data_IF_630176765640
#
_entry.id   IF_630176765640
#
_cell.length_a   1.000
_cell.length_b   1.000
_cell.length_c   1.000
_cell.angle_alpha   90.00
_cell.angle_beta   90.00
_cell.angle_gamma   90.00
#
_symmetry.space_group_name_H-M   'P 1'
#
loop_
_entity.id
_entity.type
_entity.pdbx_description
1 polymer ?
#
# COMPACT_ATOMS: atom_id res chain seq x y z
N UNK A 1 18.40 46.76 10.25
CA UNK A 1 17.61 45.75 10.42
C UNK A 1 17.90 44.58 9.29
N UNK A 2 19.01 43.35 9.34
CA UNK A 2 19.31 42.60 8.86
C UNK A 2 18.57 41.28 9.19
N UNK A 3 18.10 41.32 7.53
CA UNK A 3 17.15 40.25 7.21
C UNK A 3 17.69 39.19 6.79
N UNK A 4 17.80 38.03 7.49
CA UNK A 4 18.48 36.23 7.45
C UNK A 4 17.54 35.92 6.55
N UNK A 5 17.79 35.74 5.02
CA UNK A 5 16.99 34.93 4.18
C UNK A 5 17.68 33.59 5.35
N UNK A 6 17.03 32.93 5.66
CA UNK A 6 16.81 31.07 5.85
C UNK A 6 17.24 30.56 4.37
N UNK A 7 18.50 30.49 4.06
CA UNK A 7 18.44 29.46 2.80
C UNK A 7 17.29 28.39 2.94
N UNK A 8 16.42 27.74 1.81
CA UNK A 8 16.36 26.69 1.54
C UNK A 8 17.66 25.88 1.29
N UNK A 9 18.19 24.75 2.06
CA UNK A 9 19.03 24.12 1.92
C UNK A 9 18.10 22.74 1.52
N UNK A 10 18.77 23.06 -0.37
CA UNK A 10 18.47 22.24 -1.16
C UNK A 10 18.40 20.55 -0.65
N UNK A 11 17.49 20.11 -1.04
CA UNK A 11 17.27 18.10 -0.78
C UNK A 11 18.25 17.58 -2.28
N UNK A 12 19.33 17.45 -1.22
CA UNK A 12 20.17 16.68 -1.64
C UNK A 12 19.97 15.43 -2.30
N UNK A 13 19.77 15.70 -3.94
CA UNK A 13 19.58 14.34 -4.67
C UNK A 13 20.57 13.21 -4.63
N UNK A 14 20.01 12.23 -4.12
CA UNK A 14 21.00 10.71 -3.52
C UNK A 14 21.68 11.14 -5.28
N UNK A 15 23.11 10.95 -5.26
CA UNK A 15 23.84 11.29 -6.67
C UNK A 15 24.31 9.75 -6.20
N UNK A 16 24.17 9.55 -6.00
CA UNK A 16 24.27 6.99 -5.46
C UNK A 16 23.14 6.11 -5.89
N UNK A 17 21.90 6.43 -6.47
CA UNK A 17 20.84 5.45 -6.19
C UNK A 17 21.00 4.96 -7.95
N UNK A 18 20.64 3.74 -7.72
CA UNK A 18 20.51 2.67 -8.57
C UNK A 18 19.41 3.46 -9.43
N UNK A 19 19.80 3.65 -11.25
CA UNK A 19 18.86 4.21 -11.60
C UNK A 19 17.57 3.13 -11.87
N UNK A 20 18.29 2.13 -11.79
CA UNK A 20 17.36 0.93 -12.28
C UNK A 20 16.67 0.60 -11.34
N UNK A 21 16.32 0.97 -9.59
CA UNK A 21 15.81 0.82 -8.47
C UNK A 21 15.04 2.03 -8.45
N UNK A 22 14.94 3.43 -9.03
CA UNK A 22 14.41 4.44 -8.49
C UNK A 22 13.39 5.25 -10.32
N UNK A 23 12.50 5.15 -10.20
CA UNK A 23 11.30 5.49 -11.59
C UNK A 23 11.90 6.92 -11.60
N UNK A 24 11.56 7.34 -12.81
CA UNK A 24 11.54 8.51 -13.52
C UNK A 24 11.05 9.36 -12.69
N UNK A 25 11.58 10.37 -11.94
CA UNK A 25 10.94 11.86 -11.67
C UNK A 25 11.03 11.65 -10.18
N UNK A 26 11.35 10.73 -10.14
CA UNK A 26 11.50 9.92 -8.42
C UNK A 26 12.60 10.52 -7.67
N UNK A 27 12.79 11.20 -6.18
CA UNK A 27 14.39 10.87 -5.07
C UNK A 27 14.12 10.26 -4.05
N UNK A 28 15.56 9.71 -3.56
CA UNK A 28 15.32 8.88 -2.67
C UNK A 28 15.06 9.93 -0.90
N UNK A 29 14.66 8.90 -0.20
CA UNK A 29 14.70 9.42 0.99
C UNK A 29 15.20 8.40 2.20
N UNK A 30 15.60 9.20 3.12
CA UNK A 30 15.61 7.85 4.44
C UNK A 30 14.26 7.86 5.32
N UNK A 31 13.37 9.29 5.04
CA UNK A 31 12.59 9.55 5.89
C UNK A 31 11.81 8.46 5.71
N UNK A 32 10.03 8.37 5.86
CA UNK A 32 9.52 7.47 5.78
C UNK A 32 8.19 9.08 6.18
N UNK A 33 8.29 9.58 4.74
CA UNK A 33 6.90 10.33 5.36
C UNK A 33 5.23 10.18 5.29
N UNK A 34 4.38 10.44 6.49
CA UNK A 34 3.02 10.40 6.84
C UNK A 34 2.45 11.23 5.53
N UNK A 35 1.75 10.44 4.81
CA UNK A 35 1.04 11.01 4.27
C UNK A 35 -0.32 10.67 4.40
N UNK A 36 -1.84 11.40 4.59
CA UNK A 36 -3.32 10.70 5.02
C UNK A 36 -4.02 11.40 4.39
N UNK A 37 -5.18 11.20 3.68
CA UNK A 37 -6.46 11.79 3.32
C UNK A 37 -7.37 12.16 4.64
N UNK A 38 -7.07 11.66 5.45
CA UNK A 38 -7.98 11.70 6.73
C UNK A 38 -7.37 11.38 8.10
N UNK A 39 -7.92 11.73 9.11
CA UNK A 39 -7.39 11.16 10.76
C UNK A 39 -7.06 9.85 10.50
N UNK A 40 -5.48 9.79 11.22
CA UNK A 40 -5.49 8.28 11.59
C UNK A 40 -6.38 7.81 12.28
N UNK A 41 -7.07 6.19 12.11
CA UNK A 41 -7.54 5.24 12.54
C UNK A 41 -6.85 4.83 13.99
N UNK A 42 -7.30 4.59 15.22
CA UNK A 42 -7.46 3.75 16.51
C UNK A 42 -7.99 2.68 16.40
N UNK A 43 -7.78 1.54 15.57
CA UNK A 43 -8.73 0.55 16.00
C UNK A 43 -8.65 -0.99 16.88
N UNK A 44 -8.71 -1.07 17.98
CA UNK A 44 -8.66 -2.04 18.81
C UNK A 44 -8.29 -3.36 18.11
N UNK A 45 -7.15 -4.37 18.28
CA UNK A 45 -7.16 -5.01 17.75
C UNK A 45 -8.29 -6.49 18.13
N UNK A 46 -8.96 -6.16 19.07
CA UNK A 46 -10.02 -6.83 19.56
C UNK A 46 -11.20 -6.59 18.83
N UNK A 47 -11.39 -5.42 17.91
CA UNK A 47 -12.17 -5.03 17.16
C UNK A 47 -11.59 -5.46 15.58
N UNK A 48 -10.56 -5.70 15.63
CA UNK A 48 -10.33 -5.59 14.46
C UNK A 48 -10.38 -6.98 13.47
N UNK A 49 -11.02 -7.01 12.28
CA UNK A 49 -10.94 -7.89 11.48
C UNK A 49 -10.57 -7.91 9.75
N UNK A 50 -9.94 -8.52 9.09
CA UNK A 50 -9.28 -8.85 7.76
C UNK A 50 -10.67 -9.75 7.45
N UNK A 51 -10.90 -9.16 5.90
CA UNK A 51 -11.96 -10.08 5.45
C UNK A 51 -11.47 -10.20 3.31
N UNK A 52 -11.99 -11.35 3.15
CA UNK A 52 -12.20 -11.43 1.51
C UNK A 52 -13.35 -11.58 1.10
N UNK A 53 -14.14 -11.17 0.32
CA UNK A 53 -15.30 -11.11 -0.30
C UNK A 53 -15.31 -11.38 -1.88
N UNK A 54 -15.78 -12.53 -2.16
CA UNK A 54 -15.82 -12.75 -3.11
C UNK A 54 -17.65 -13.39 -3.71
N UNK A 55 -18.10 -12.17 -4.76
CA UNK A 55 -19.89 -12.89 -4.43
C UNK A 55 -20.62 -13.03 -3.34
N UNK A 56 -21.37 -13.88 -3.33
CA UNK A 56 -21.77 -14.74 -2.31
C UNK A 56 -21.30 -15.21 -0.57
N UNK A 57 -19.56 -15.38 -1.27
CA UNK A 57 -18.24 -16.32 -0.25
C UNK A 57 -18.17 -14.66 0.33
N UNK A 58 -18.01 -15.32 1.64
CA UNK A 58 -16.96 -14.24 2.63
C UNK A 58 -15.85 -15.33 3.71
N UNK A 59 -14.75 -15.03 3.38
CA UNK A 59 -13.50 -15.40 4.07
C UNK A 59 -13.26 -14.32 5.06
N UNK A 60 -12.85 -14.44 6.40
CA UNK A 60 -12.80 -13.70 7.47
C UNK A 60 -11.61 -13.99 8.78
N UNK A 61 -11.15 -13.03 9.01
CA UNK A 61 -9.86 -13.51 9.97
C UNK A 61 -10.38 -12.20 11.19
N UNK A 62 -10.18 -12.67 12.40
CA UNK A 62 -10.12 -12.15 13.74
C UNK A 62 -8.21 -11.57 13.82
N UNK A 63 -8.19 -10.84 14.45
CA UNK A 63 -6.47 -10.59 14.67
C UNK A 63 -5.83 -11.82 15.04
N UNK A 64 -6.14 -12.49 15.76
CA UNK A 64 -5.85 -13.69 16.58
C UNK A 64 -5.33 -14.87 15.13
N UNK A 65 -6.44 -14.77 14.72
CA UNK A 65 -6.37 -16.09 13.39
C UNK A 65 -5.61 -15.10 12.32
N UNK A 66 -5.78 -14.03 11.91
CA UNK A 66 -4.77 -13.48 10.89
C UNK A 66 -3.04 -13.65 11.16
N UNK A 67 -2.92 -13.21 12.37
CA UNK A 67 -1.60 -13.39 13.52
C UNK A 67 -1.08 -15.11 13.10
N UNK A 68 -2.26 -16.09 13.02
CA UNK A 68 -1.65 -17.42 13.18
C UNK A 68 -1.74 -17.85 11.44
N UNK A 69 -1.83 -17.26 10.57
CA UNK A 69 -1.48 -17.29 8.94
C UNK A 69 0.00 -17.13 8.90
N UNK A 70 0.60 -18.24 8.01
CA UNK A 70 1.75 -17.98 7.58
C UNK A 70 2.08 -16.08 7.05
N UNK A 71 3.15 -16.18 7.80
CA UNK A 71 3.28 -14.49 7.50
C UNK A 71 4.91 -14.83 6.89
N UNK A 72 5.75 -14.19 6.30
CA UNK A 72 7.01 -13.42 5.54
C UNK A 72 7.66 -12.59 5.88
N UNK A 73 8.60 -12.40 5.76
CA UNK A 73 9.26 -10.93 5.89
C UNK A 73 9.91 -10.71 4.28
N UNK A 74 9.67 -9.85 3.54
CA UNK A 74 9.88 -9.13 2.69
C UNK A 74 10.83 -7.37 2.86
N UNK A 75 11.84 -7.54 1.35
CA UNK A 75 12.20 -6.03 1.39
C UNK A 75 12.06 -6.17 0.01
N UNK A 76 11.45 -4.53 0.23
CA UNK A 76 10.88 -3.94 -1.27
C UNK A 76 11.64 -2.48 -1.03
N UNK A 77 11.52 -2.24 -2.49
CA UNK A 77 11.75 -0.56 -2.42
C UNK A 77 9.81 -0.38 -2.86
N UNK A 78 9.46 1.21 -2.23
CA UNK A 78 8.56 1.29 -2.40
C UNK A 78 8.18 3.00 -2.74
N UNK A 79 7.11 3.36 -3.48
CA UNK A 79 7.45 4.60 -4.51
C UNK A 79 6.08 5.76 -4.36
N UNK A 80 6.28 6.71 -4.06
CA UNK A 80 5.07 7.53 -3.72
C UNK A 80 4.73 8.34 -5.06
N UNK A 81 3.62 9.12 -5.17
CA UNK A 81 2.87 9.72 -6.11
C UNK A 81 3.18 11.37 -5.95
N UNK A 82 3.92 11.46 -4.55
CA UNK A 82 4.56 13.15 -4.03
C UNK A 82 6.16 12.66 -4.54
N UNK A 83 6.21 12.06 -5.08
CA UNK A 83 7.92 11.87 -5.86
C UNK A 83 9.29 11.64 -4.91
N UNK A 84 8.89 10.75 -3.30
CA UNK A 84 9.75 10.07 -3.08
C UNK A 84 9.47 8.81 -3.30
N UNK A 85 11.02 8.09 -2.96
CA UNK A 85 11.13 6.57 -2.93
C UNK A 85 12.08 6.18 -1.88
N UNK A 86 11.57 5.15 -0.87
CA UNK A 86 12.36 4.57 -0.21
C UNK A 86 12.54 3.36 -0.62
N UNK A 87 14.18 3.21 -0.53
CA UNK A 87 14.51 1.86 -0.76
C UNK A 87 14.73 1.06 0.45
N UNK A 88 14.69 -0.42 0.38
CA UNK A 88 15.12 -1.93 0.86
C UNK A 88 14.41 -1.66 2.47
N UNK A 89 12.90 -1.55 2.19
CA UNK A 89 12.31 -1.00 3.04
C UNK A 89 11.87 -2.59 3.92
N UNK A 90 12.07 -3.23 4.64
CA UNK A 90 11.79 -4.95 5.17
C UNK A 90 10.36 -4.47 6.05
N UNK A 91 9.39 -5.45 5.23
CA UNK A 91 7.93 -5.92 5.89
C UNK A 91 7.91 -7.37 6.68
N UNK A 92 6.62 -6.95 7.53
CA UNK A 92 6.52 -8.60 7.61
C UNK A 92 4.93 -8.90 7.67
N UNK A 93 4.58 -9.44 6.88
CA UNK A 93 2.86 -9.78 6.95
C UNK A 93 2.26 -11.04 5.44
N UNK A 94 1.39 -11.42 5.49
CA UNK A 94 0.74 -12.28 5.05
C UNK A 94 0.78 -12.34 2.94
N UNK A 95 0.78 -13.13 2.67
CA UNK A 95 0.58 -12.86 1.10
C UNK A 95 -0.88 -13.08 0.91
N UNK A 96 -0.62 -11.81 -0.18
CA UNK A 96 -2.36 -11.76 -0.28
C UNK A 96 -2.94 -13.69 -1.35
N UNK A 97 -1.78 -14.45 -1.65
CA UNK A 97 -2.09 -15.51 -2.31
C UNK A 97 -2.68 -16.47 -1.01
N UNK A 98 -1.54 -16.62 0.21
CA UNK A 98 -2.54 -17.58 1.28
C UNK A 98 -3.73 -17.21 1.81
N UNK A 99 -4.36 -15.36 1.54
CA UNK A 99 -5.52 -14.77 1.77
C UNK A 99 -6.59 -15.50 0.45
N UNK A 100 -6.39 -15.61 -0.50
CA UNK A 100 -7.28 -16.22 -1.60
C UNK A 100 -7.05 -17.50 -2.07
N UNK A 101 -6.12 -18.69 -1.38
CA UNK A 101 -6.18 -19.92 -1.45
C UNK A 101 -7.42 -20.69 -1.84
N UNK A 102 -8.63 -20.31 -0.64
CA UNK A 102 -9.49 -21.07 -0.58
C UNK A 102 -10.95 -20.07 -1.34
N UNK A 103 -10.11 -19.00 -2.55
CA UNK A 103 -11.45 -19.11 -3.67
C UNK A 103 -11.09 -19.42 -4.33
N UNK A 104 -12.09 -20.53 -5.08
CA UNK A 104 -11.97 -20.47 -6.63
C UNK A 104 -12.14 -19.72 -7.36
N UNK A 105 -11.88 -19.44 -8.66
CA UNK A 105 -12.01 -19.26 -10.05
C UNK A 105 -11.95 -17.50 -9.49
N UNK A 106 -11.05 -16.74 -8.63
CA UNK A 106 -11.45 -15.41 -8.26
C UNK A 106 -11.77 -14.58 -9.33
N UNK A 107 -12.37 -13.43 -9.43
CA UNK A 107 -12.46 -12.60 -10.81
C UNK A 107 -11.63 -11.55 -10.42
N UNK A 108 -11.25 -10.98 -11.70
CA UNK A 108 -10.18 -10.45 -12.36
C UNK A 108 -9.71 -9.18 -12.11
N UNK A 109 -10.29 -8.56 -10.78
CA UNK A 109 -9.94 -7.04 -10.27
C UNK A 109 -10.47 -7.69 -8.75
N UNK A 110 -9.61 -6.62 -7.89
CA UNK A 110 -9.37 -6.41 -6.45
C UNK A 110 -9.88 -5.10 -5.68
N UNK A 111 -11.00 -4.53 -4.95
CA UNK A 111 -11.25 -3.76 -4.50
C UNK A 111 -10.46 -3.97 -2.86
N UNK A 112 -9.60 -3.02 -2.55
CA UNK A 112 -9.23 -3.20 -1.18
C UNK A 112 -10.35 -1.93 -0.51
N UNK A 113 -10.45 -2.20 0.26
CA UNK A 113 -11.87 -1.24 1.88
C UNK A 113 -10.69 -1.06 2.54
N UNK A 114 -10.75 0.12 3.58
CA UNK A 114 -10.08 0.16 4.90
C UNK A 114 -10.64 0.67 5.61
N UNK A 115 -10.51 0.70 7.07
CA UNK A 115 -11.65 1.53 8.48
C UNK A 115 -10.84 3.29 7.49
N UNK A 116 -12.08 4.16 7.44
CA UNK A 116 -12.25 5.40 7.00
C UNK A 116 -13.06 5.64 5.97
N UNK A 117 -13.06 4.21 5.21
CA UNK A 117 -13.97 4.41 3.98
C UNK A 117 -12.72 4.53 2.81
N UNK A 118 -11.53 4.89 3.12
CA UNK A 118 -10.77 4.34 1.91
C UNK A 118 -10.89 3.34 0.98
N UNK A 119 -10.65 3.39 -0.53
CA UNK A 119 -10.91 1.95 -1.23
C UNK A 119 -9.79 2.87 -2.11
N UNK A 120 -8.96 1.75 -2.84
CA UNK A 120 -8.29 1.40 -4.28
C UNK A 120 -8.14 -0.02 -4.85
N UNK A 121 -8.55 -0.01 -6.14
CA UNK A 121 -9.02 -1.00 -7.23
C UNK A 121 -7.07 -1.33 -7.75
N UNK A 122 -7.80 -2.84 -7.78
CA UNK A 122 -6.10 -3.50 -8.34
C UNK A 122 -6.56 -4.37 -9.38
N UNK A 123 -5.85 -4.73 -10.91
CA UNK A 123 -6.12 -6.21 -11.33
C UNK A 123 -5.69 -7.31 -10.35
N UNK A 124 -6.71 -8.51 -10.46
CA UNK A 124 -5.89 -9.70 -9.20
C UNK A 124 -4.38 -10.15 -9.83
N UNK A 125 -4.03 -9.91 -10.96
CA UNK A 125 -2.97 -10.17 -11.43
C UNK A 125 -1.67 -9.47 -10.44
N UNK A 126 -2.23 -8.84 -10.37
CA UNK A 126 -0.91 -7.16 -9.55
C UNK A 126 -1.24 -7.90 -7.84
N UNK A 127 -2.30 -8.68 -7.71
CA UNK A 127 -1.80 -9.04 -5.97
C UNK A 127 -1.67 -10.31 -5.58
N UNK A 128 -1.62 -11.33 -7.00
CA UNK A 128 -1.10 -12.49 -6.84
C UNK A 128 0.10 -13.16 -7.48
N UNK A 129 0.86 -14.04 -6.88
CA UNK A 129 2.09 -14.56 -7.57
C UNK A 129 3.14 -13.77 -6.91
N UNK A 130 3.03 -13.65 -5.90
CA UNK A 130 3.99 -13.25 -4.74
C UNK A 130 4.31 -11.94 -4.95
N UNK A 131 3.32 -10.96 -5.20
CA UNK A 131 3.12 -9.48 -5.53
C UNK A 131 2.52 -8.68 -4.38
N UNK A 132 2.27 -9.10 -3.42
CA UNK A 132 1.39 -8.30 -2.49
C UNK A 132 1.15 -8.75 -1.17
N UNK A 133 1.25 -8.29 -0.31
CA UNK A 133 0.78 -8.48 0.75
C UNK A 133 -0.23 -7.81 1.86
N UNK A 134 -0.59 -8.13 2.69
CA UNK A 134 -1.57 -7.42 4.09
C UNK A 134 -0.40 -7.67 5.18
N UNK A 135 0.65 -6.11 5.20
CA UNK A 135 1.81 -6.15 6.36
C UNK A 135 1.25 -5.84 7.49
N UNK A 136 1.43 -6.20 8.46
CA UNK A 136 1.49 -5.74 10.33
C UNK A 136 2.88 -5.49 10.67
N UNK A 137 4.18 -5.67 10.02
CA UNK A 137 5.09 -4.96 10.60
C UNK A 137 5.82 -4.67 10.00
N UNK A 138 7.02 -3.79 10.25
CA UNK A 138 7.96 -2.87 9.74
C UNK A 138 8.88 -2.81 10.44
N UNK A 139 10.42 -2.78 9.44
CA UNK A 139 11.73 -2.74 10.68
C UNK A 139 11.85 -3.29 11.69
N UNK A 140 11.15 -4.71 11.97
CA UNK A 140 11.07 -5.54 12.65
C UNK A 140 10.36 -5.10 14.01
N UNK A 141 9.52 -4.37 13.64
CA UNK A 141 8.46 -3.55 14.55
C UNK A 141 6.59 -3.86 14.30
N UNK A 142 5.94 -3.79 15.20
CA UNK A 142 4.86 -3.87 14.91
C UNK A 142 4.63 -2.22 13.81
N UNK A 143 3.33 -2.41 12.90
CA UNK A 143 3.30 -0.94 12.30
C UNK A 143 2.84 -0.11 12.85
N UNK A 144 3.42 0.71 12.70
CA UNK A 144 2.55 2.44 13.66
C UNK A 144 1.08 2.72 12.53
N UNK A 145 0.33 3.24 13.60
CA UNK A 145 -1.02 3.84 13.37
C UNK A 145 -0.78 4.69 12.24
N UNK A 146 0.22 5.79 12.01
CA UNK A 146 0.01 6.57 10.96
C UNK A 146 0.67 5.84 9.99
N UNK A 147 1.61 5.12 9.84
CA UNK A 147 1.65 4.19 8.86
C UNK A 147 0.78 3.10 8.24
N UNK A 148 -0.01 2.97 9.00
CA UNK A 148 -1.60 2.37 8.56
C UNK A 148 -1.79 1.03 9.11
N UNK A 149 -1.16 0.75 10.71
CA UNK A 149 -1.43 -0.11 11.47
C UNK A 149 -2.56 -0.07 12.19
N UNK A 150 -3.14 -1.17 12.38
CA UNK A 150 -2.64 -2.59 12.85
C UNK A 150 -1.93 -3.75 11.16
N UNK A 151 -2.86 -3.28 10.15
CA UNK A 151 -2.25 -4.17 8.86
C UNK A 151 -2.59 -2.46 7.87
N UNK A 152 -1.61 -2.98 6.95
CA UNK A 152 -1.97 -2.17 5.61
C UNK A 152 -1.50 -3.22 4.36
N UNK A 153 -2.48 -3.20 3.05
CA UNK A 153 -1.90 -3.33 2.01
C UNK A 153 -0.53 -3.07 1.50
N UNK A 154 0.50 -3.83 0.97
CA UNK A 154 1.44 -3.31 0.13
C UNK A 154 1.39 -4.15 -0.96
N UNK A 155 1.86 -3.24 -2.18
CA UNK A 155 2.04 -3.35 -3.32
C UNK A 155 2.81 -3.00 -4.23
N UNK A 156 4.04 -3.42 -4.00
CA UNK A 156 5.09 -2.48 -4.01
C UNK A 156 5.74 -1.61 -5.43
N UNK A 157 5.50 -2.82 -6.55
CA UNK A 157 5.50 -2.47 -7.82
C UNK A 157 4.93 -0.84 -8.32
N UNK A 158 3.77 -0.93 -7.86
CA UNK A 158 2.40 0.89 -7.67
C UNK A 158 2.75 1.76 -6.99
N UNK A 159 2.83 2.63 -7.36
CA UNK A 159 2.70 3.72 -6.46
C UNK A 159 1.70 3.42 -5.23
N UNK A 160 2.15 3.89 -4.22
CA UNK A 160 1.99 3.75 -2.86
C UNK A 160 0.67 4.04 -2.20
N UNK A 161 -0.10 4.27 -3.08
CA UNK A 161 -0.98 4.82 -2.65
C UNK A 161 -2.50 3.40 -3.06
N UNK A 162 -1.70 2.72 -3.98
CA UNK A 162 -2.53 1.27 -3.99
C UNK A 162 -1.73 -0.03 -2.95
N UNK A 163 -1.05 0.69 -1.92
CA UNK A 163 -0.46 0.28 -0.83
C UNK A 163 -1.44 0.84 0.07
N UNK A 164 -2.77 0.20 0.26
CA UNK A 164 -3.75 0.98 1.19
C UNK A 164 -3.32 0.56 3.01
N UNK A 165 -3.69 2.01 3.27
CA UNK A 165 -3.64 1.80 5.09
C UNK A 165 -4.60 1.35 5.62
N UNK A 166 -4.62 0.76 6.84
CA UNK A 166 -5.69 0.80 7.71
C UNK A 166 -6.42 -0.35 6.78
N UNK A 167 -6.20 -1.56 6.02
CA UNK A 167 -6.69 -2.49 5.41
C UNK A 167 -7.96 -3.08 6.27
N UNK A 168 -8.60 -3.60 5.41
CA UNK A 168 -9.99 -4.34 6.43
C UNK A 168 -10.65 -5.74 5.63
N UNK A 169 -10.06 -5.40 4.40
CA UNK A 169 -10.29 -6.53 3.76
C UNK A 169 -10.42 -6.38 2.03
N UNK A 170 -10.24 -7.23 1.35
CA UNK A 170 -10.17 -7.83 -0.78
C UNK A 170 -11.72 -7.82 -0.89
N UNK A 171 -12.22 -7.10 -1.87
CA UNK A 171 -13.71 -7.48 -2.11
C UNK A 171 -13.78 -7.64 -3.72
N UNK A 172 -13.52 -9.14 -4.00
CA UNK A 172 -13.16 -9.64 -5.96
C UNK A 172 -14.24 -9.00 -6.60
N UNK A 173 -14.24 -8.33 -7.58
CA UNK A 173 -14.58 -7.75 -8.82
C UNK A 173 -14.76 -8.16 -9.92
N UNK A 174 -15.86 -8.76 -10.24
CA UNK A 174 -15.88 -8.52 -11.91
C UNK A 174 -15.28 -7.52 -12.85
N UNK A 175 -15.84 -6.46 -12.53
CA UNK A 175 -15.25 -5.34 -13.13
C UNK A 175 -14.35 -4.25 -12.31
N UNK A 176 -13.50 -3.18 -12.88
CA UNK A 176 -12.50 -2.65 -12.70
C UNK A 176 -13.18 -1.30 -12.01
N UNK A 177 -13.71 -1.28 -10.53
CA UNK A 177 -14.02 -0.35 -9.41
C UNK A 177 -13.05 0.85 -9.02
N UNK A 178 -13.25 1.75 -9.81
CA UNK A 178 -12.28 3.04 -9.35
C UNK A 178 -12.08 3.22 -8.01
N UNK A 179 -11.11 3.62 -7.24
CA UNK A 179 -11.06 3.39 -5.43
C UNK A 179 -11.12 5.22 -5.06
N UNK A 180 -10.99 5.42 -3.89
CA UNK A 180 -11.04 6.65 -3.61
C UNK A 180 -9.85 7.71 -4.73
N UNK A 181 -8.67 7.80 -4.78
CA UNK A 181 -7.65 8.69 -5.34
C UNK A 181 -8.51 8.70 -6.59
N UNK A 182 -8.39 7.19 -7.31
CA UNK A 182 -8.63 7.31 -9.03
C UNK A 182 -9.78 8.10 -9.32
N UNK A 183 -10.44 8.12 -8.40
CA UNK A 183 -12.20 9.14 -8.74
C UNK A 183 -11.91 10.40 -7.85
N UNK A 184 -10.60 10.76 -7.84
CA UNK A 184 -10.24 12.40 -7.47
C UNK A 184 -9.11 12.46 -8.13
N UNK A 185 -9.43 11.51 -9.29
CA UNK A 185 -8.25 11.69 -10.70
C UNK A 185 -6.87 11.65 -11.05
N UNK A 186 -6.49 10.56 -10.15
CA UNK A 186 -5.18 9.98 -9.86
C UNK A 186 -5.06 8.81 -11.24
N UNK A 187 -4.17 8.14 -11.70
CA UNK A 187 -4.14 7.25 -12.93
C UNK A 187 -4.70 6.01 -11.78
N UNK A 188 -5.69 5.35 -12.82
CA UNK A 188 -6.13 3.82 -12.45
C UNK A 188 -5.32 2.50 -12.39
N UNK A 189 -4.67 2.73 -13.14
CA UNK A 189 -3.29 1.71 -12.32
C UNK A 189 -1.87 2.28 -11.48
N UNK A 190 -1.58 3.32 -11.76
CA UNK A 190 -0.57 3.86 -11.04
C UNK A 190 0.83 3.29 -10.92
N UNK A 191 1.46 3.01 -12.51
CA UNK A 191 3.00 2.04 -12.70
C UNK A 191 3.79 3.49 -12.46
N UNK A 192 4.66 3.60 -11.54
CA UNK A 192 5.36 4.00 -11.26
C UNK A 192 6.72 4.59 -12.28
N UNK A 193 7.29 3.45 -12.37
CA UNK A 193 8.34 3.49 -14.06
C UNK A 193 7.98 4.00 -14.93
N UNK A 194 6.00 4.00 -15.12
CA UNK A 194 5.68 4.97 -16.64
C UNK A 194 5.03 6.25 -16.09
N UNK A 195 5.06 6.54 -14.80
CA UNK A 195 4.99 8.10 -14.46
C UNK A 195 3.53 8.41 -14.27
N UNK A 196 2.39 6.79 -13.79
CA UNK A 196 1.16 7.04 -14.38
C UNK A 196 0.68 7.62 -12.77
N UNK A 197 0.53 9.10 -13.00
CA UNK A 197 0.32 9.44 -11.31
C UNK A 197 -1.55 10.04 -11.51
N UNK A 198 -1.95 10.75 -12.91
CA UNK A 198 -2.85 11.15 -12.80
C UNK A 198 -3.50 10.89 -14.19
N UNK A 199 -4.90 10.97 -14.27
CA UNK A 199 -5.94 9.94 -15.48
C UNK A 199 -4.89 11.06 -16.50
N UNK A 200 -4.78 10.45 -17.39
CA UNK A 200 -4.10 11.16 -18.80
C UNK A 200 -3.13 10.97 -18.71
N UNK A 201 -2.28 10.52 -17.97
CA UNK A 201 -0.63 10.24 -17.90
C UNK A 201 -0.39 9.16 -18.87
#
# INVERSE_FOLDING_TARGET
MSFVSRGFEGRRRGRDADPDRVPPGQYVTEDFPVLSAGPTPHTPLAEWTFSVVSGDERLAWTWEEFQALPSEEVTVDIHCVTRWSKLDTTWEGVSVDTLLERIADPPPYVLAFCDGGYTTNLPLEDVTEGKAWVAHGYDGEPLDPEHGGPARLLVPHLYFWKSAKWVRGLALREDDEPGFWETYGYHNYGDPWREQRYSGD
#
